data_IF_385509919017
#
_entry.id   IF_385509919017
#
_cell.length_a   1.000
_cell.length_b   1.000
_cell.length_c   1.000
_cell.angle_alpha   90.00
_cell.angle_beta   90.00
_cell.angle_gamma   90.00
#
_symmetry.space_group_name_H-M   'P 1'
#
loop_
_entity.id
_entity.type
_entity.pdbx_description
1 polymer ?
#
# COMPACT_ATOMS: atom_id res chain seq x y z
N UNK A 1 -10.12 7.43 -15.09
CA UNK A 1 -9.51 7.19 -13.79
C UNK A 1 -9.17 5.47 -13.54
N UNK A 2 -8.39 5.19 -13.45
CA UNK A 2 -8.08 4.14 -12.85
C UNK A 2 -9.06 3.85 -11.59
N UNK A 3 -10.11 2.88 -11.27
CA UNK A 3 -10.79 3.02 -9.73
C UNK A 3 -9.61 2.60 -8.72
N UNK A 4 -9.18 3.12 -8.03
CA UNK A 4 -8.77 2.27 -6.50
C UNK A 4 -9.33 1.37 -5.78
N UNK A 5 -10.57 0.68 -6.21
CA UNK A 5 -11.17 -0.15 -5.38
C UNK A 5 -10.85 -1.36 -6.63
N UNK A 6 -10.76 -0.60 -7.82
CA UNK A 6 -10.47 -1.93 -8.66
C UNK A 6 -9.37 -2.70 -8.47
N UNK A 7 -8.01 -1.58 -8.39
CA UNK A 7 -6.78 -2.34 -8.03
C UNK A 7 -6.88 -3.00 -7.21
N UNK A 8 -7.58 -2.41 -5.73
CA UNK A 8 -6.83 -3.60 -4.68
C UNK A 8 -7.65 -4.73 -4.54
N UNK A 9 -8.50 -5.02 -5.59
CA UNK A 9 -8.76 -6.91 -6.72
C UNK A 9 -8.24 -7.25 -6.66
N UNK A 10 -6.94 -6.93 -7.79
CA UNK A 10 -6.37 -7.10 -8.19
C UNK A 10 -5.30 -7.78 -7.25
N UNK A 11 -4.87 -7.41 -6.53
CA UNK A 11 -4.12 -7.84 -5.18
C UNK A 11 -5.12 -8.75 -4.38
N UNK A 12 -5.98 -9.18 -4.63
CA UNK A 12 -7.15 -10.34 -3.36
C UNK A 12 -7.39 -9.12 -2.36
N UNK A 13 -7.47 -7.51 -2.43
CA UNK A 13 -7.58 -7.09 -1.33
C UNK A 13 -9.13 -6.57 -1.44
N UNK A 14 -10.33 -7.37 -0.59
CA UNK A 14 -11.63 -6.74 -0.69
C UNK A 14 -12.33 -7.08 0.59
N UNK A 15 -11.84 -6.71 1.68
CA UNK A 15 -12.21 -6.65 3.21
C UNK A 15 -12.14 -5.25 3.07
N UNK A 16 -13.21 -4.18 3.48
CA UNK A 16 -13.37 -2.72 3.36
C UNK A 16 -12.63 -1.80 3.84
N UNK A 17 -11.85 -2.01 5.54
CA UNK A 17 -10.86 -1.46 5.65
C UNK A 17 -9.61 -2.02 4.95
N UNK A 18 -8.97 -2.88 4.40
CA UNK A 18 -8.09 -2.65 3.45
C UNK A 18 -8.29 -2.19 2.20
N UNK A 19 -9.33 -2.25 1.63
CA UNK A 19 -9.51 -1.59 0.80
C UNK A 19 -9.37 -0.07 0.96
N UNK A 20 -9.73 0.21 1.88
CA UNK A 20 -9.68 1.90 2.27
C UNK A 20 -8.18 2.02 2.20
N UNK A 21 -7.36 1.55 3.07
CA UNK A 21 -6.05 1.40 3.39
C UNK A 21 -5.54 1.75 1.94
N UNK A 22 -5.57 0.51 1.12
CA UNK A 22 -5.17 0.33 -0.19
C UNK A 22 -5.11 1.75 -1.49
N UNK A 23 -6.73 2.22 -1.04
CA UNK A 23 -7.02 2.92 -1.99
C UNK A 23 -6.27 4.40 -1.53
N UNK A 24 -5.98 4.93 0.24
CA UNK A 24 -4.95 5.79 0.17
C UNK A 24 -3.98 6.15 -0.46
N UNK A 25 -3.14 4.86 0.02
CA UNK A 25 -1.86 5.18 -1.22
C UNK A 25 -2.12 4.87 -2.48
N UNK A 26 -2.70 4.61 -2.95
CA UNK A 26 -3.36 4.78 -4.67
C UNK A 26 -3.39 6.21 -4.97
N UNK A 27 -4.38 7.12 -3.82
CA UNK A 27 -4.72 8.48 -4.01
C UNK A 27 -3.13 9.24 -3.50
N UNK A 28 -2.70 8.88 -2.86
CA UNK A 28 -0.95 9.37 -2.32
C UNK A 28 0.40 9.24 -3.25
N UNK A 29 0.30 8.06 -3.56
CA UNK A 29 1.44 8.03 -4.76
C UNK A 29 0.99 7.70 -5.80
N UNK A 30 0.14 7.55 -6.33
CA UNK A 30 -1.02 7.76 -7.79
C UNK A 30 -1.10 6.83 -8.47
N UNK A 31 -1.86 6.23 -9.21
CA UNK A 31 -1.39 5.29 -10.32
C UNK A 31 -0.22 4.42 -10.46
N UNK A 32 -0.29 3.09 -10.34
CA UNK A 32 1.36 2.41 -10.47
C UNK A 32 2.17 2.82 -9.72
N UNK A 33 1.91 3.42 -8.48
CA UNK A 33 3.00 3.69 -7.28
C UNK A 33 3.74 1.83 -6.95
N UNK A 34 2.86 0.55 -7.08
CA UNK A 34 3.57 -0.59 -6.65
C UNK A 34 5.07 -0.84 -7.47
N UNK A 35 5.01 -0.02 -9.00
CA UNK A 35 5.94 -0.39 -9.69
C UNK A 35 7.30 0.53 -9.75
N UNK A 36 6.57 2.40 -8.92
CA UNK A 36 7.96 3.27 -9.20
C UNK A 36 8.78 2.91 -8.36
N UNK A 37 9.73 3.13 -8.65
CA UNK A 37 11.49 3.35 -7.95
C UNK A 37 11.59 3.48 -6.43
N UNK A 38 10.90 4.32 -5.82
CA UNK A 38 10.88 5.31 -4.99
C UNK A 38 9.94 4.23 -3.85
N UNK A 39 8.98 3.62 -4.58
CA UNK A 39 7.39 2.64 -3.49
C UNK A 39 7.49 1.23 -4.35
N UNK A 40 8.39 0.94 -5.09
CA UNK A 40 8.60 -0.77 -5.54
C UNK A 40 8.16 -1.64 -4.12
N UNK A 41 9.15 -1.34 -2.97
CA UNK A 41 8.84 -2.26 -1.94
C UNK A 41 7.74 -2.70 -1.72
N UNK A 42 6.39 -1.64 -1.44
CA UNK A 42 5.24 -1.90 -1.50
C UNK A 42 4.40 -2.73 -2.48
N UNK A 43 4.75 -2.17 -3.57
CA UNK A 43 4.26 -3.61 -4.78
C UNK A 43 4.88 -4.99 -4.36
N UNK A 44 6.08 -5.55 -4.01
CA UNK A 44 6.59 -6.18 -3.21
C UNK A 44 5.58 -7.19 -2.50
N UNK A 45 5.88 -6.46 -1.25
CA UNK A 45 5.00 -6.69 0.43
C UNK A 45 3.15 -7.21 -0.83
N UNK A 46 2.68 -6.38 -1.45
CA UNK A 46 0.86 -7.11 -1.96
C UNK A 46 0.80 -8.12 -2.91
N UNK A 47 2.07 -8.23 -3.33
CA UNK A 47 2.62 -9.53 -4.09
C UNK A 47 2.42 -10.73 -3.29
N UNK A 48 2.99 -10.45 -2.18
CA UNK A 48 3.17 -11.91 -1.21
C UNK A 48 2.11 -12.81 -1.06
N UNK A 49 2.13 -13.91 -1.90
CA UNK A 49 1.37 -14.83 -1.54
C UNK A 49 0.48 -15.40 -0.35
N UNK A 50 1.92 -15.53 0.40
CA UNK A 50 1.28 -16.08 1.85
C UNK A 50 1.08 -15.24 3.04
N UNK A 51 0.84 -13.84 2.34
CA UNK A 51 0.48 -13.15 3.42
C UNK A 51 -0.97 -12.55 3.57
N UNK A 52 -1.79 -12.48 4.29
CA UNK A 52 -2.78 -11.87 4.56
C UNK A 52 -2.83 -10.15 4.43
N UNK A 53 -4.11 -9.98 3.35
CA UNK A 53 -4.07 -8.39 3.03
C UNK A 53 -3.76 -7.52 4.37
N UNK A 54 -4.41 -7.87 5.19
CA UNK A 54 -4.46 -7.09 6.48
C UNK A 54 -2.83 -6.99 7.10
N UNK A 55 -2.28 -7.99 7.35
CA UNK A 55 -0.61 -7.94 7.43
C UNK A 55 0.20 -7.14 6.53
N UNK A 56 -0.07 -7.31 5.35
CA UNK A 56 1.22 -6.24 3.51
C UNK A 56 0.50 -5.03 4.10
N UNK A 57 -0.68 -4.50 4.46
CA UNK A 57 -0.94 -3.17 4.60
C UNK A 57 -0.43 -2.50 6.18
N UNK A 58 -0.80 -3.40 7.37
CA UNK A 58 0.10 -2.85 8.36
C UNK A 58 1.26 -3.01 8.49
N UNK A 59 2.20 -3.89 7.78
CA UNK A 59 3.54 -3.38 7.40
C UNK A 59 4.05 -2.38 6.60
N UNK A 60 3.15 -1.90 5.17
CA UNK A 60 3.49 -0.92 4.16
C UNK A 60 2.92 0.54 5.23
N UNK A 61 2.04 0.68 6.55
CA UNK A 61 1.77 1.73 7.00
C UNK A 61 3.00 1.80 8.13
N UNK A 62 3.05 0.81 9.26
CA UNK A 62 4.03 0.80 10.15
C UNK A 62 5.53 1.76 9.68
N UNK A 63 6.03 1.23 8.60
CA UNK A 63 6.80 1.32 7.30
C UNK A 63 7.00 2.83 7.01
N UNK A 64 5.58 3.52 6.50
CA UNK A 64 5.82 4.54 6.02
C UNK A 64 5.56 5.73 7.09
N UNK A 65 5.00 5.21 8.61
CA UNK A 65 5.68 6.22 9.53
C UNK A 65 6.74 6.09 10.79
N UNK A 66 7.63 5.35 10.56
CA UNK A 66 8.84 5.15 10.90
C UNK A 66 9.63 5.72 9.89
N UNK A 67 9.40 5.86 8.86
CA UNK A 67 9.92 6.99 7.30
C UNK A 67 9.70 8.77 7.82
N UNK A 68 8.28 8.84 8.44
CA UNK A 68 8.25 10.43 8.52
C UNK A 68 8.21 10.17 9.99
N UNK A 69 8.78 9.48 11.00
CA UNK A 69 9.25 9.73 12.30
C UNK A 69 10.57 10.30 12.62
N UNK A 70 11.46 9.66 11.68
CA UNK A 70 12.46 10.37 11.29
C UNK A 70 12.74 11.50 10.38
N UNK A 71 12.06 11.83 9.62
CA UNK A 71 12.03 13.27 8.94
C UNK A 71 11.52 14.07 10.17
N UNK A 72 10.49 13.99 11.11
CA UNK A 72 10.36 15.18 12.08
C UNK A 72 11.20 15.48 12.98
N UNK A 73 12.30 14.92 13.36
CA UNK A 73 13.89 15.20 14.05
C UNK A 73 15.01 16.03 13.35
N UNK A 74 14.57 16.27 12.37
CA UNK A 74 15.53 17.17 11.81
C UNK A 74 15.22 18.72 12.09
#
# INVERSE_FOLDING_TARGET
MEDGIAHAERHGITDAREVTLYVFLFIEFGPGFEKAPATRWMGDLLTEAQRPASEKLNLIYARLELAQARQGEG
#
